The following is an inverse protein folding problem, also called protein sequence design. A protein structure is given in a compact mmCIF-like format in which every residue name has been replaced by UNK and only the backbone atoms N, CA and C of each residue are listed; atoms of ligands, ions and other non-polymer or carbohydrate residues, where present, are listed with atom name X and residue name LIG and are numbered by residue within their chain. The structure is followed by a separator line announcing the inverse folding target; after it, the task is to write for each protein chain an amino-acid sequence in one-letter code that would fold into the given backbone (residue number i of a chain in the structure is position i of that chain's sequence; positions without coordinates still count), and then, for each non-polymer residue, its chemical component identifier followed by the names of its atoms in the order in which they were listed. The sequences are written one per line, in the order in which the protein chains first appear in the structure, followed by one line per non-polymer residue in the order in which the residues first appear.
data_IF_402208029265
#
_entry.id   IF_402208029265
#
_cell.length_a   1.000
_cell.length_b   1.000
_cell.length_c   1.000
_cell.angle_alpha   90.00
_cell.angle_beta   90.00
_cell.angle_gamma   90.00
#
_symmetry.space_group_name_H-M   'P 1'
#
loop_
_entity.id
_entity.type
_entity.pdbx_description
1 polymer ?
#
# COMPACT_ATOMS: atom_id res chain seq x y z
N UNK A 1 48.45 26.84 -48.54
CA UNK A 1 47.31 26.18 -48.68
C UNK A 1 46.64 27.19 -47.40
N UNK A 2 46.15 27.83 -48.19
CA UNK A 2 44.93 28.73 -48.30
C UNK A 2 43.66 28.30 -47.66
N UNK A 3 43.02 28.93 -47.29
CA UNK A 3 42.40 30.77 -47.67
C UNK A 3 40.87 30.54 -46.62
N UNK A 4 40.60 31.84 -46.46
CA UNK A 4 39.28 32.76 -46.29
C UNK A 4 38.40 32.17 -45.01
N UNK A 5 37.71 32.99 -44.31
CA UNK A 5 36.98 34.76 -44.38
C UNK A 5 36.45 34.81 -43.13
N UNK A 6 36.21 36.46 -42.94
CA UNK A 6 35.62 37.17 -42.24
C UNK A 6 33.95 36.68 -41.27
N UNK A 7 34.21 37.80 -40.35
CA UNK A 7 32.65 38.01 -40.04
C UNK A 7 32.47 38.59 -38.36
N UNK A 8 32.66 40.01 -38.20
CA UNK A 8 32.19 40.90 -37.03
C UNK A 8 30.55 40.80 -36.61
N UNK A 9 30.80 41.05 -35.11
CA UNK A 9 29.32 41.26 -34.86
C UNK A 9 29.93 42.03 -33.63
N UNK A 10 29.53 43.46 -33.12
CA UNK A 10 29.91 44.11 -32.12
C UNK A 10 28.50 44.13 -31.57
N UNK A 11 28.61 44.25 -29.98
CA UNK A 11 27.16 44.57 -29.07
C UNK A 11 27.76 45.20 -27.60
N UNK A 12 27.62 46.67 -27.60
CA UNK A 12 28.01 47.17 -26.30
C UNK A 12 27.92 46.64 -25.15
N UNK A 13 28.40 47.15 -24.03
CA UNK A 13 28.13 46.66 -22.88
C UNK A 13 29.28 48.26 -22.22
N UNK A 14 28.33 49.04 -21.25
CA UNK A 14 28.56 50.29 -20.41
C UNK A 14 28.39 50.24 -18.97
N UNK A 15 29.73 50.01 -18.54
CA UNK A 15 29.54 50.43 -17.14
C UNK A 15 29.70 51.66 -16.55
N UNK A 16 28.89 51.55 -15.25
CA UNK A 16 29.13 52.83 -14.31
C UNK A 16 28.74 52.17 -13.06
N UNK A 17 29.65 51.86 -12.13
CA UNK A 17 30.29 52.79 -11.07
C UNK A 17 29.80 53.30 -10.05
N UNK A 18 30.25 53.30 -8.82
CA UNK A 18 30.04 53.24 -7.51
C UNK A 18 30.39 53.09 -5.86
N UNK A 19 31.28 53.13 -5.47
CA UNK A 19 31.68 52.68 -4.03
C UNK A 19 31.95 54.02 -3.23
N UNK A 20 31.29 54.65 -2.17
CA UNK A 20 31.84 54.97 -0.96
C UNK A 20 30.36 55.00 0.29
N UNK A 21 30.83 54.20 0.84
CA UNK A 21 30.77 54.82 2.53
C UNK A 21 30.05 55.98 3.28
N UNK A 22 28.91 55.65 4.24
CA UNK A 22 29.40 56.23 5.60
C UNK A 22 28.01 55.83 6.43
N UNK A 23 27.96 55.82 7.58
CA UNK A 23 26.81 55.58 8.47
C UNK A 23 25.79 56.50 9.22
N UNK A 24 24.76 56.55 9.70
CA UNK A 24 24.62 56.13 11.05
C UNK A 24 23.67 54.96 11.13
N UNK A 25 23.74 54.78 12.57
CA UNK A 25 22.35 53.25 13.11
C UNK A 25 20.79 54.49 13.39
N UNK A 26 19.81 53.61 13.61
CA UNK A 26 18.98 53.64 13.48
C UNK A 26 17.85 52.06 13.87
N UNK A 27 17.05 51.93 14.97
CA UNK A 27 16.20 50.67 15.06
C UNK A 27 15.13 50.60 14.19
N UNK A 28 14.83 49.34 13.65
CA UNK A 28 13.23 49.12 13.77
C UNK A 28 13.12 48.04 13.91
N UNK A 29 11.99 47.64 15.14
CA UNK A 29 10.67 47.75 14.77
C UNK A 29 10.10 46.46 14.35
N UNK A 30 9.42 45.94 15.36
CA UNK A 30 8.58 45.08 14.86
C UNK A 30 7.69 44.93 13.29
N UNK A 31 8.22 43.67 12.73
CA UNK A 31 5.92 43.44 12.27
C UNK A 31 5.26 42.23 12.18
N UNK A 32 4.63 42.67 13.28
CA UNK A 32 3.47 41.77 13.25
C UNK A 32 3.38 41.16 12.13
N UNK A 33 3.45 39.77 11.97
CA UNK A 33 3.27 38.69 11.01
C UNK A 33 2.81 37.47 11.47
N UNK A 34 1.76 37.26 11.51
CA UNK A 34 1.52 36.12 11.67
C UNK A 34 1.96 34.69 11.37
N UNK A 35 1.90 33.54 12.70
CA UNK A 35 2.45 32.24 12.60
C UNK A 35 0.87 31.68 11.54
N UNK A 36 1.35 31.77 10.50
CA UNK A 36 0.38 30.91 9.63
C UNK A 36 1.06 29.08 9.74
N UNK A 37 0.83 29.10 10.86
CA UNK A 37 0.99 27.63 11.03
C UNK A 37 0.55 26.55 10.19
N UNK A 38 1.76 26.39 8.65
CA UNK A 38 1.65 25.12 8.20
C UNK A 38 1.63 23.88 8.55
N UNK A 39 0.56 24.06 8.83
CA UNK A 39 -0.30 22.35 9.06
C UNK A 39 0.27 21.48 8.00
N UNK A 40 1.32 20.98 8.28
CA UNK A 40 1.00 19.92 7.19
C UNK A 40 0.55 18.41 7.03
N UNK A 41 -0.71 18.76 6.51
CA UNK A 41 -1.52 17.80 5.94
C UNK A 41 -1.02 16.66 5.47
N UNK A 42 -1.04 15.97 6.10
CA UNK A 42 -0.87 14.17 5.33
C UNK A 42 -1.73 13.92 4.28
N UNK A 43 -0.95 13.99 3.07
CA UNK A 43 -1.40 13.29 1.67
C UNK A 43 -2.67 12.25 1.90
N UNK A 44 -3.85 12.26 2.02
CA UNK A 44 -5.05 11.32 1.73
C UNK A 44 -6.25 11.73 2.26
N UNK A 45 -6.42 12.75 3.45
CA UNK A 45 -7.35 13.19 4.36
C UNK A 45 -8.63 13.42 3.67
N UNK A 46 -8.82 14.28 2.50
CA UNK A 46 -9.55 14.83 2.01
C UNK A 46 -9.76 14.46 0.40
N UNK A 47 -10.12 13.54 0.09
CA UNK A 47 -10.41 13.11 -1.26
C UNK A 47 -11.87 12.70 -1.22
N UNK A 48 -12.96 13.99 -1.01
CA UNK A 48 -14.34 14.18 -1.40
C UNK A 48 -14.54 14.43 -2.62
N UNK A 49 -15.63 14.40 -3.69
CA UNK A 49 -15.55 15.35 -4.49
C UNK A 49 -16.94 16.04 -4.23
N UNK A 50 -16.40 17.24 -4.80
CA UNK A 50 -17.44 18.18 -4.10
C UNK A 50 -18.34 18.40 -4.82
N UNK A 51 -20.05 17.93 -4.71
CA UNK A 51 -21.27 18.39 -5.78
C UNK A 51 -21.27 17.21 -6.55
N UNK A 52 -20.92 16.07 -6.41
CA UNK A 52 -21.43 15.20 -7.75
C UNK A 52 -22.87 14.44 -7.01
N UNK A 53 -22.62 14.07 -5.47
CA UNK A 53 -23.59 13.37 -4.52
C UNK A 53 -23.38 12.32 -4.21
N UNK A 54 -23.92 11.91 -3.33
CA UNK A 54 -23.11 10.77 -2.74
C UNK A 54 -25.00 9.31 -2.34
N UNK A 55 -24.52 7.88 -1.81
CA UNK A 55 -25.78 7.59 -1.57
C UNK A 55 -25.24 6.22 -0.57
N UNK A 56 -25.80 5.96 0.43
CA UNK A 56 -25.35 4.33 0.91
C UNK A 56 -25.86 3.21 0.45
N UNK A 57 -24.87 2.24 0.30
CA UNK A 57 -24.87 1.54 -0.42
C UNK A 57 -25.02 0.21 0.28
N UNK A 58 -25.16 -1.16 0.65
CA UNK A 58 -24.66 -2.46 0.89
C UNK A 58 -24.08 -3.15 0.22
N UNK A 59 -22.73 -3.36 0.14
CA UNK A 59 -21.90 -4.50 -0.49
C UNK A 59 -21.77 -5.39 -0.72
N UNK A 60 -22.79 -6.35 -1.52
CA UNK A 60 -23.19 -7.62 -1.43
C UNK A 60 -22.18 -8.70 -1.76
N UNK A 61 -21.21 -8.39 -2.87
CA UNK A 61 -20.21 -9.19 -3.12
C UNK A 61 -19.11 -8.20 -4.04
N UNK A 62 -18.05 -9.00 -4.13
CA UNK A 62 -17.15 -8.40 -4.43
C UNK A 62 -16.53 -9.33 -5.82
N UNK A 63 -16.64 -8.49 -6.81
CA UNK A 63 -16.00 -9.38 -8.36
C UNK A 63 -14.14 -10.14 -8.38
N UNK A 64 -14.17 -8.43 -8.03
CA UNK A 64 -12.37 -8.12 -8.55
C UNK A 64 -12.01 -7.28 -8.03
N UNK A 65 -11.19 -6.57 -7.70
CA UNK A 65 -10.35 -5.33 -7.36
C UNK A 65 -11.37 -4.24 -7.14
N UNK A 66 -11.58 -3.83 -8.20
CA UNK A 66 -12.26 -2.48 -8.53
C UNK A 66 -14.00 -2.88 -9.16
N UNK A 67 -14.67 -4.00 -9.44
CA UNK A 67 -15.98 -4.09 -9.59
C UNK A 67 -16.82 -4.85 -8.51
N UNK A 68 -17.79 -4.05 -8.03
CA UNK A 68 -18.53 -4.78 -6.79
C UNK A 68 -19.82 -4.65 -7.35
N UNK A 69 -20.66 -5.46 -6.70
CA UNK A 69 -22.15 -5.66 -7.05
C UNK A 69 -22.98 -4.71 -5.39
N UNK A 70 -23.68 -4.35 -5.18
CA UNK A 70 -24.27 -3.53 -3.95
C UNK A 70 -25.65 -3.65 -4.16
N UNK A 71 -26.44 -3.03 -2.84
CA UNK A 71 -27.54 -3.53 -2.93
C UNK A 71 -28.34 -1.68 -2.03
N UNK A 72 -29.17 -0.51 -2.68
CA UNK A 72 -29.33 0.34 -2.45
C UNK A 72 -30.76 -0.19 -1.23
N UNK A 73 -31.02 1.12 -0.36
CA UNK A 73 -31.71 0.99 0.67
C UNK A 73 -33.45 0.18 0.24
N UNK A 74 -33.64 0.69 -0.70
CA UNK A 74 -34.62 0.12 -1.41
C UNK A 74 -34.86 -0.99 -2.35
N UNK A 75 -33.62 -2.14 -2.01
CA UNK A 75 -33.73 -3.31 -2.35
C UNK A 75 -33.14 -3.32 -3.94
N UNK A 76 -32.98 -2.44 -4.71
CA UNK A 76 -32.15 -2.84 -6.15
C UNK A 76 -31.23 -2.70 -5.84
N UNK A 77 -30.54 -3.77 -7.13
CA UNK A 77 -29.11 -4.04 -6.73
C UNK A 77 -28.68 -3.09 -8.19
N UNK A 78 -27.28 -2.96 -8.21
CA UNK A 78 -26.38 -3.13 -9.25
C UNK A 78 -25.36 -3.22 -9.60
N UNK A 79 -24.46 -3.18 -10.46
CA UNK A 79 -22.88 -3.06 -10.11
C UNK A 79 -22.11 -2.17 -10.66
N UNK A 80 -21.37 -1.63 -9.49
CA UNK A 80 -20.29 -0.48 -9.55
C UNK A 80 -19.23 -1.20 -9.78
N UNK A 81 -18.52 0.42 -11.09
CA UNK A 81 -16.84 -0.41 -11.54
C UNK A 81 -16.36 1.26 -10.69
N UNK A 82 -15.27 0.77 -9.96
CA UNK A 82 -14.53 2.20 -9.12
C UNK A 82 -14.10 2.95 -10.07
N UNK A 83 -14.20 4.34 -10.52
CA UNK A 83 -13.96 5.31 -10.87
C UNK A 83 -12.39 5.47 -10.78
N UNK A 84 -11.78 5.67 -12.05
CA UNK A 84 -10.28 6.28 -11.80
C UNK A 84 -9.34 5.15 -11.45
N UNK A 85 -9.62 3.83 -10.98
CA UNK A 85 -8.93 3.09 -10.91
C UNK A 85 -9.30 1.38 -11.69
N UNK A 86 -7.81 1.18 -11.86
CA UNK A 86 -7.96 -0.47 -12.50
C UNK A 86 -6.67 -1.64 -11.86
N UNK A 87 -7.35 -2.47 -11.67
CA UNK A 87 -6.68 -3.35 -10.43
C UNK A 87 -6.26 -4.78 -11.87
N UNK A 88 -4.94 -5.08 -11.85
CA UNK A 88 -4.54 -6.89 -12.27
C UNK A 88 -5.71 -7.57 -12.65
N UNK A 89 -6.48 -8.09 -13.71
CA UNK A 89 -7.23 -9.07 -13.96
C UNK A 89 -6.98 -10.36 -13.14
N UNK A 90 -7.74 -10.71 -12.20
CA UNK A 90 -8.08 -12.10 -11.73
C UNK A 90 -9.13 -13.17 -12.54
N UNK A 91 -9.77 -13.06 -13.55
CA UNK A 91 -10.62 -14.11 -14.14
C UNK A 91 -10.21 -14.20 -15.64
N UNK A 92 -9.44 -12.95 -16.42
CA UNK A 92 -8.37 -13.16 -17.61
C UNK A 92 -7.50 -12.44 -17.59
N UNK A 93 -6.74 -12.75 -18.85
CA UNK A 93 -5.69 -12.63 -19.05
C UNK A 93 -4.63 -11.27 -18.64
N UNK A 94 -3.87 -10.83 -17.65
CA UNK A 94 -3.63 -9.37 -17.64
C UNK A 94 -2.94 -9.15 -19.49
N UNK A 95 -2.67 -7.57 -19.44
CA UNK A 95 -2.00 -6.72 -20.54
C UNK A 95 -0.65 -6.38 -19.85
N UNK A 96 0.74 -6.89 -19.96
CA UNK A 96 1.45 -6.24 -18.74
C UNK A 96 1.59 -4.83 -19.39
N UNK A 97 1.31 -4.44 -20.60
CA UNK A 97 1.87 -3.08 -21.24
C UNK A 97 0.78 -1.94 -20.70
N UNK A 98 -0.19 -2.19 -20.13
CA UNK A 98 -1.13 -1.57 -19.51
C UNK A 98 -1.04 -1.16 -18.01
N UNK A 99 0.19 -1.79 -17.12
CA UNK A 99 1.03 -1.63 -16.13
C UNK A 99 2.04 -0.47 -16.39
N UNK A 100 2.74 0.56 -16.23
CA UNK A 100 3.44 0.96 -16.77
C UNK A 100 5.32 0.65 -16.01
N UNK A 101 5.73 0.07 -16.67
CA UNK A 101 7.52 -0.76 -16.66
C UNK A 101 7.38 -2.29 -16.01
N UNK A 102 6.28 -2.61 -16.22
CA UNK A 102 5.60 -4.01 -16.18
C UNK A 102 6.14 -5.34 -17.42
N UNK A 103 7.16 -5.71 -17.32
CA UNK A 103 8.00 -6.57 -18.80
C UNK A 103 6.43 -7.69 -19.88
N UNK A 104 6.70 -7.48 -20.75
CA UNK A 104 5.58 -8.34 -21.64
C UNK A 104 6.14 -9.81 -21.74
N UNK A 105 6.28 -10.42 -20.35
CA UNK A 105 6.49 -11.57 -20.31
C UNK A 105 5.63 -12.39 -19.81
N UNK A 106 5.80 -14.07 -19.77
CA UNK A 106 4.82 -14.85 -18.27
C UNK A 106 5.16 -14.52 -17.22
N UNK A 107 6.42 -13.99 -16.89
CA UNK A 107 7.05 -13.79 -14.91
C UNK A 107 5.93 -12.36 -14.97
N UNK A 108 6.14 -11.06 -15.56
CA UNK A 108 5.04 -10.20 -15.63
C UNK A 108 3.49 -10.22 -15.38
N UNK A 109 3.01 -11.28 -16.25
CA UNK A 109 1.65 -11.61 -16.68
C UNK A 109 1.60 -12.31 -15.04
N UNK A 110 2.58 -13.03 -14.75
CA UNK A 110 2.36 -13.68 -13.13
C UNK A 110 2.36 -13.24 -11.90
N UNK A 111 3.27 -12.06 -11.87
CA UNK A 111 3.22 -11.00 -10.93
C UNK A 111 1.85 -10.07 -11.02
N UNK A 112 1.76 -9.59 -12.31
CA UNK A 112 0.29 -9.07 -12.21
C UNK A 112 -0.96 -9.48 -11.73
N UNK A 113 -0.96 -11.50 -11.97
CA UNK A 113 -2.17 -12.00 -11.40
C UNK A 113 -1.82 -12.17 -9.86
N UNK A 114 -0.59 -12.26 -9.88
CA UNK A 114 -0.53 -12.47 -7.68
C UNK A 114 -1.59 -11.21 -6.99
N UNK A 115 -0.97 -9.79 -7.92
CA UNK A 115 -1.57 -8.52 -7.19
C UNK A 115 -3.18 -8.41 -7.56
N UNK A 116 -3.24 -8.92 -8.79
CA UNK A 116 -4.73 -8.61 -8.95
C UNK A 116 -5.50 -9.63 -7.53
N UNK A 117 -5.02 -10.90 -7.42
CA UNK A 117 -5.48 -11.47 -6.17
C UNK A 117 -5.79 -10.49 -5.08
N UNK A 118 -4.48 -10.17 -4.72
CA UNK A 118 -3.97 -8.91 -3.37
C UNK A 118 -5.10 -7.74 -3.71
N UNK A 119 -5.45 -7.57 -4.45
CA UNK A 119 -5.98 -6.16 -4.30
C UNK A 119 -7.65 -6.88 -4.46
N UNK A 120 -8.26 -8.06 -5.31
CA UNK A 120 -9.44 -8.64 -4.95
C UNK A 120 -9.97 -8.86 -3.69
N UNK A 121 -8.82 -9.57 -2.69
CA UNK A 121 -8.71 -9.46 -1.06
C UNK A 121 -9.11 -8.59 -0.51
N UNK A 122 -7.94 -7.65 -0.71
CA UNK A 122 -8.08 -6.08 -0.28
C UNK A 122 -9.56 -5.80 -0.16
N UNK A 123 -10.33 -5.49 -0.96
CA UNK A 123 -11.56 -5.18 -2.19
C UNK A 123 -12.66 -6.17 -0.83
N UNK A 124 -12.11 -7.59 -0.77
CA UNK A 124 -13.54 -8.32 -0.09
C UNK A 124 -13.46 -8.04 1.08
N UNK A 125 -12.33 -7.84 1.84
CA UNK A 125 -12.48 -7.67 3.23
C UNK A 125 -12.24 -6.26 3.75
N UNK A 126 -11.86 -5.35 2.80
CA UNK A 126 -12.75 -4.22 3.25
C UNK A 126 -14.05 -3.98 3.07
N UNK A 127 -14.29 -4.24 2.09
CA UNK A 127 -15.62 -3.87 1.46
C UNK A 127 -16.97 -4.81 1.80
N UNK A 128 -16.47 -5.93 1.66
CA UNK A 128 -17.82 -7.42 1.05
C UNK A 128 -18.70 -7.30 2.94
N UNK A 129 -19.84 -7.15 2.68
CA UNK A 129 -20.72 -6.95 3.57
C UNK A 129 -21.14 -5.72 4.32
N UNK A 130 -19.70 -4.72 3.61
CA UNK A 130 -20.09 -3.14 4.33
C UNK A 130 -21.44 -2.65 3.90
N UNK A 131 -21.63 -1.55 5.15
CA UNK A 131 -22.56 -0.68 4.39
C UNK A 131 -21.81 0.72 4.44
N UNK A 132 -21.49 1.02 2.84
CA UNK A 132 -20.31 2.10 2.54
C UNK A 132 -21.23 2.83 1.68
N UNK A 133 -20.71 4.22 1.27
CA UNK A 133 -20.98 5.85 1.32
C UNK A 133 -20.42 5.67 -0.83
N UNK A 134 -21.39 5.27 -1.31
CA UNK A 134 -21.12 5.78 -3.12
C UNK A 134 -21.26 7.25 -3.29
N UNK A 135 -19.97 7.61 -3.69
CA UNK A 135 -20.28 9.04 -4.03
C UNK A 135 -19.50 8.89 -5.46
N UNK A 136 -20.26 9.79 -6.24
CA UNK A 136 -20.58 10.26 -7.60
C UNK A 136 -19.34 11.26 -7.34
N UNK A 137 -18.56 11.15 -9.08
CA UNK A 137 -17.83 12.63 -9.82
C UNK A 137 -18.67 13.68 -10.11
N UNK A 138 -18.38 14.49 -9.97
CA UNK A 138 -19.52 15.81 -10.98
C UNK A 138 -18.76 15.92 -11.97
N UNK A 139 -17.17 15.46 -12.64
CA UNK A 139 -17.45 15.69 -13.83
C UNK A 139 -16.97 14.49 -15.04
N UNK A 140 -17.53 13.45 -13.93
CA UNK A 140 -17.68 11.78 -14.76
C UNK A 140 -19.16 11.69 -15.05
N UNK A 141 -19.68 10.77 -15.93
CA UNK A 141 -20.51 10.19 -15.95
C UNK A 141 -20.66 8.70 -14.96
N UNK A 142 -22.31 8.99 -14.03
CA UNK A 142 -22.87 7.96 -13.54
C UNK A 142 -22.95 6.19 -13.87
N UNK A 143 -22.69 6.44 -15.07
CA UNK A 143 -22.69 5.10 -16.01
C UNK A 143 -21.69 4.79 -16.71
N UNK A 144 -20.76 3.80 -17.08
CA UNK A 144 -20.16 3.70 -18.14
C UNK A 144 -20.60 3.00 -19.15
N UNK A 145 -19.63 3.04 -20.28
CA UNK A 145 -20.05 2.41 -21.51
C UNK A 145 -21.06 1.24 -21.26
N UNK A 146 -20.71 -0.10 -20.66
CA UNK A 146 -21.18 -0.92 -20.09
C UNK A 146 -22.31 -1.10 -19.51
N UNK A 147 -23.23 0.05 -18.79
CA UNK A 147 -24.24 -0.08 -18.10
C UNK A 147 -24.00 0.14 -16.56
N UNK A 148 -22.40 -0.15 -15.94
CA UNK A 148 -21.96 -0.25 -14.71
C UNK A 148 -22.01 0.85 -14.02
N UNK A 149 -22.41 1.54 -12.67
CA UNK A 149 -22.45 2.78 -12.27
C UNK A 149 -21.03 3.02 -11.75
N UNK A 150 -20.51 4.03 -12.07
CA UNK A 150 -19.16 4.37 -11.77
C UNK A 150 -19.11 5.68 -10.76
N UNK A 151 -18.35 5.25 -9.58
CA UNK A 151 -18.18 6.55 -8.05
C UNK A 151 -16.89 5.51 -7.53
N UNK A 152 -16.72 6.17 -6.40
CA UNK A 152 -15.99 5.90 -5.43
C UNK A 152 -16.91 5.41 -4.22
N UNK A 153 -16.41 4.34 -3.43
CA UNK A 153 -16.58 3.90 -2.39
C UNK A 153 -15.92 4.46 -0.89
N UNK A 154 -16.49 5.31 0.04
CA UNK A 154 -16.07 5.65 1.35
C UNK A 154 -16.52 4.84 2.27
N UNK A 155 -15.24 4.39 2.69
CA UNK A 155 -15.61 3.25 4.25
C UNK A 155 -14.53 4.01 5.17
N UNK A 156 -15.38 3.71 6.55
CA UNK A 156 -14.48 4.25 7.41
C UNK A 156 -13.93 5.79 7.42
N UNK A 157 -14.53 6.55 6.61
CA UNK A 157 -14.12 8.25 5.63
C UNK A 157 -13.01 8.20 5.13
N UNK A 158 -12.68 6.94 4.71
CA UNK A 158 -11.68 7.21 3.71
C UNK A 158 -12.16 6.54 2.50
N UNK A 159 -11.22 7.34 1.17
CA UNK A 159 -11.89 7.04 -0.31
C UNK A 159 -10.75 5.71 -0.79
N UNK A 160 -11.56 4.57 -0.50
CA UNK A 160 -11.59 3.16 -1.05
C UNK A 160 -10.60 3.17 -2.21
N UNK A 161 -11.09 3.95 -3.49
CA UNK A 161 -10.44 3.54 -4.71
C UNK A 161 -8.92 4.35 -4.76
N UNK A 162 -8.81 5.69 -3.96
CA UNK A 162 -7.53 5.90 -3.74
C UNK A 162 -7.02 5.03 -3.31
N UNK A 163 -7.02 4.44 -1.98
CA UNK A 163 -6.63 3.53 -0.87
C UNK A 163 -5.87 2.47 -2.14
N UNK A 164 -6.69 1.95 -2.81
CA UNK A 164 -5.83 1.04 -4.21
C UNK A 164 -4.58 1.60 -4.89
N UNK A 165 -4.49 2.76 -4.81
CA UNK A 165 -3.34 3.01 -5.63
C UNK A 165 -2.67 3.80 -4.71
N UNK A 166 -2.96 4.58 -3.58
CA UNK A 166 -2.23 4.80 -2.57
C UNK A 166 -1.19 3.45 -2.08
N UNK A 167 -1.81 2.07 -2.24
CA UNK A 167 -1.09 1.17 -1.80
C UNK A 167 -0.51 -0.05 -2.58
N UNK A 168 -1.06 0.85 -3.77
CA UNK A 168 -0.15 -0.35 -4.79
C UNK A 168 -1.03 -1.32 -5.36
N UNK A 169 -2.45 -1.32 -5.65
CA UNK A 169 -2.94 -2.41 -5.67
C UNK A 169 -3.58 -2.30 -6.99
N UNK A 170 -3.88 -0.79 -7.73
CA UNK A 170 -4.63 -0.60 -8.75
C UNK A 170 -3.44 0.57 -9.82
N UNK A 171 -3.49 0.51 -10.97
CA UNK A 171 -2.66 1.53 -11.37
C UNK A 171 -4.12 3.06 -11.97
N UNK A 172 -3.97 3.91 -11.93
CA UNK A 172 -4.58 5.42 -12.61
C UNK A 172 -5.17 5.06 -13.90
N UNK A 173 -6.45 4.47 -14.20
CA UNK A 173 -6.81 4.65 -16.06
C UNK A 173 -7.31 5.56 -16.83
N UNK A 174 -6.91 6.52 -17.71
CA UNK A 174 -7.09 7.53 -18.13
C UNK A 174 -8.79 8.08 -18.63
N UNK A 175 -9.17 8.65 -17.79
CA UNK A 175 -10.63 9.35 -17.45
C UNK A 175 -10.62 10.63 -17.15
N UNK A 176 -11.36 11.40 -17.14
CA UNK A 176 -11.92 12.66 -16.53
C UNK A 176 -12.42 12.52 -15.37
N UNK A 177 -11.99 12.84 -14.29
CA UNK A 177 -12.99 13.00 -12.63
C UNK A 177 -11.83 13.94 -12.04
N UNK A 178 -12.48 14.67 -11.10
CA UNK A 178 -12.30 15.63 -10.70
C UNK A 178 -11.13 15.12 -9.58
N UNK A 179 -11.17 14.28 -9.13
CA UNK A 179 -10.02 13.65 -7.83
C UNK A 179 -8.27 13.41 -8.58
N UNK A 180 -8.33 13.72 -9.56
CA UNK A 180 -7.34 12.86 -10.64
C UNK A 180 -6.15 13.18 -10.38
N UNK A 181 -5.74 14.49 -10.05
CA UNK A 181 -4.48 15.07 -9.74
C UNK A 181 -3.98 14.01 -8.44
N UNK A 182 -4.73 13.92 -7.10
CA UNK A 182 -4.45 13.42 -6.52
C UNK A 182 -4.09 11.57 -6.27
N UNK A 183 -4.87 11.03 -7.19
CA UNK A 183 -4.44 9.94 -8.11
C UNK A 183 -3.10 9.31 -8.62
N UNK A 184 -3.45 10.36 -9.50
CA UNK A 184 -1.99 10.62 -10.27
C UNK A 184 -0.32 10.61 -9.29
N UNK A 185 -0.33 11.63 -8.54
CA UNK A 185 0.54 11.34 -7.06
C UNK A 185 0.73 10.38 -6.13
N UNK A 186 -0.59 9.78 -6.14
CA UNK A 186 -0.70 8.75 -5.04
C UNK A 186 0.23 7.11 -6.05
N UNK A 187 -0.54 7.59 -7.55
CA UNK A 187 0.09 6.61 -8.37
C UNK A 187 1.65 6.65 -8.27
N UNK A 188 1.94 7.85 -8.11
CA UNK A 188 3.34 8.02 -9.02
C UNK A 188 4.43 7.66 -7.39
N UNK A 189 3.69 8.02 -6.62
CA UNK A 189 4.64 7.96 -5.10
C UNK A 189 4.51 6.20 -5.08
N UNK A 190 3.52 5.72 -5.26
CA UNK A 190 3.71 4.06 -4.93
C UNK A 190 4.59 3.11 -6.10
N UNK A 191 4.57 3.61 -7.26
CA UNK A 191 5.34 3.62 -8.35
C UNK A 191 6.78 3.98 -8.13
N UNK A 192 7.27 5.01 -7.57
CA UNK A 192 8.45 5.63 -7.19
C UNK A 192 9.27 4.48 -5.93
N UNK A 193 8.27 3.77 -5.46
CA UNK A 193 8.39 3.39 -3.79
C UNK A 193 8.59 1.71 -4.83
N UNK A 194 8.03 1.20 -5.52
CA UNK A 194 7.85 0.01 -5.70
C UNK A 194 6.73 -1.11 -5.12
N UNK A 195 6.01 0.10 -4.57
CA UNK A 195 4.91 -0.79 -3.83
C UNK A 195 3.89 -1.48 -3.90
N UNK A 196 3.45 -2.82 -3.65
CA UNK A 196 2.20 -3.38 -4.75
C UNK A 196 2.71 -3.56 -5.79
N UNK A 197 2.06 -3.53 -7.14
CA UNK A 197 1.76 -3.94 -8.28
C UNK A 197 3.33 -3.05 -8.93
N UNK A 198 3.75 -2.36 -8.64
CA UNK A 198 4.83 -2.18 -8.98
C UNK A 198 6.16 -2.42 -9.05
N UNK A 199 6.31 -3.36 -7.65
CA UNK A 199 7.44 -4.31 -7.94
C UNK A 199 7.51 -5.26 -9.01
N UNK A 200 6.36 -5.13 -9.91
CA UNK A 200 6.88 -6.23 -11.18
C UNK A 200 7.28 -5.20 -12.26
N UNK A 201 7.61 -4.24 -11.62
CA UNK A 201 8.57 -3.40 -12.79
C UNK A 201 9.54 -3.25 -13.05
N UNK A 202 10.26 -3.72 -13.53
CA UNK A 202 11.47 -3.91 -14.44
C UNK A 202 12.39 -2.40 -14.03
N UNK A 203 13.24 -2.56 -13.45
CA UNK A 203 14.50 -1.66 -13.21
C UNK A 203 13.68 -0.40 -12.32
N UNK A 204 13.05 -0.23 -11.42
CA UNK A 204 12.98 -0.12 -10.14
C UNK A 204 13.81 0.16 -9.24
N UNK A 205 13.70 1.74 -9.14
CA UNK A 205 14.82 2.07 -8.04
C UNK A 205 14.13 2.52 -6.68
N UNK A 206 13.44 1.81 -6.18
CA UNK A 206 12.78 1.98 -4.77
C UNK A 206 13.53 1.42 -3.74
N UNK A 207 13.14 1.25 -2.96
CA UNK A 207 13.98 0.87 -1.64
C UNK A 207 14.38 -0.48 -1.45
N UNK A 208 15.41 -1.55 -1.74
CA UNK A 208 15.42 -2.43 -2.19
C UNK A 208 14.39 -3.73 -1.07
N UNK A 209 12.89 -3.91 -1.50
CA UNK A 209 12.48 -4.69 -1.10
C UNK A 209 12.43 -6.08 -1.42
N UNK A 210 13.53 -7.03 -0.96
CA UNK A 210 13.51 -8.20 -1.38
C UNK A 210 13.07 -9.30 -1.10
N UNK A 211 11.85 -9.64 -2.55
CA UNK A 211 11.16 -10.08 -2.80
C UNK A 211 12.43 -11.15 -3.22
N UNK A 212 13.07 -11.88 -2.03
CA UNK A 212 13.63 -13.48 -2.74
C UNK A 212 13.77 -14.25 -1.48
N UNK A 213 13.19 -15.22 -1.89
CA UNK A 213 12.96 -16.24 -0.26
C UNK A 213 14.43 -16.18 -0.19
N UNK A 214 14.62 -15.44 1.53
CA UNK A 214 15.70 -15.74 2.07
C UNK A 214 15.91 -17.12 2.40
N UNK A 215 17.12 -17.80 2.10
CA UNK A 215 17.69 -18.98 2.76
C UNK A 215 17.27 -18.93 4.48
N UNK A 216 17.39 -18.22 4.91
CA UNK A 216 17.37 -17.42 6.25
C UNK A 216 16.21 -17.33 6.42
N UNK A 217 15.09 -17.44 6.22
CA UNK A 217 14.03 -16.84 6.72
C UNK A 217 13.82 -15.56 7.41
N UNK A 218 14.47 -14.50 6.62
CA UNK A 218 14.62 -13.09 7.36
C UNK A 218 14.68 -12.67 8.15
N UNK A 219 16.03 -13.36 8.61
CA UNK A 219 16.48 -13.38 9.77
C UNK A 219 17.42 -11.62 9.85
N UNK A 220 17.43 -10.92 10.83
CA UNK A 220 18.37 -9.57 11.00
C UNK A 220 19.83 -9.46 11.47
N UNK A 221 19.88 -10.59 12.29
CA UNK A 221 20.89 -10.74 13.11
C UNK A 221 21.72 -12.50 12.81
N UNK A 222 20.95 -13.21 12.14
CA UNK A 222 20.82 -14.44 12.12
C UNK A 222 20.38 -15.30 13.41
N UNK A 223 20.14 -14.77 14.51
CA UNK A 223 19.44 -15.14 15.35
C UNK A 223 17.67 -15.90 16.13
N UNK A 224 17.18 -15.31 15.40
CA UNK A 224 15.47 -15.82 14.93
C UNK A 224 15.43 -15.79 13.11
N UNK A 225 14.49 -16.67 13.06
CA UNK A 225 14.33 -16.90 11.52
C UNK A 225 12.37 -16.96 11.80
N UNK A 226 11.77 -16.89 10.73
CA UNK A 226 10.43 -17.01 10.15
C UNK A 226 10.59 -18.10 8.96
N UNK A 227 10.68 -19.05 9.75
CA UNK A 227 10.30 -20.41 9.16
C UNK A 227 9.36 -21.22 8.28
N UNK A 228 8.73 -21.03 8.82
CA UNK A 228 6.94 -21.12 8.04
C UNK A 228 5.92 -20.09 7.75
N UNK A 229 5.19 -19.86 6.73
CA UNK A 229 4.42 -19.00 7.22
C UNK A 229 2.83 -19.80 6.10
N UNK A 230 1.52 -19.69 6.85
CA UNK A 230 0.87 -20.35 6.27
C UNK A 230 -0.32 -19.13 6.16
N UNK A 231 -0.19 -18.49 4.92
CA UNK A 231 -1.28 -17.59 4.77
C UNK A 231 -2.60 -18.46 4.40
N UNK A 232 -2.70 -18.90 3.53
CA UNK A 232 -3.64 -19.57 2.61
C UNK A 232 -4.30 -20.69 3.82
N UNK A 233 -5.28 -20.55 4.55
CA UNK A 233 -6.12 -21.55 5.66
C UNK A 233 -7.03 -22.09 4.51
N UNK A 234 -6.79 -23.89 5.10
CA UNK A 234 -7.88 -24.38 4.33
C UNK A 234 -9.10 -24.66 4.34
N UNK A 235 -9.67 -23.82 3.16
CA UNK A 235 -11.01 -23.51 2.70
C UNK A 235 -11.36 -21.84 3.00
N UNK A 236 -12.03 -21.91 4.01
CA UNK A 236 -12.25 -20.25 3.99
C UNK A 236 -11.24 -19.77 5.50
N UNK A 237 -10.39 -18.96 5.32
CA UNK A 237 -9.60 -18.77 6.48
C UNK A 237 -10.61 -17.52 7.63
N UNK A 238 -11.09 -17.14 7.10
CA UNK A 238 -12.20 -16.57 8.22
C UNK A 238 -12.88 -17.87 9.21
N UNK A 239 -12.86 -19.26 8.54
CA UNK A 239 -13.91 -19.99 9.11
C UNK A 239 -12.84 -20.72 9.95
N UNK A 240 -11.66 -20.94 9.32
CA UNK A 240 -10.44 -21.77 9.56
C UNK A 240 -9.07 -21.02 10.18
N UNK A 241 -9.17 -19.89 11.05
CA UNK A 241 -7.64 -19.30 11.37
C UNK A 241 -6.89 -20.17 12.46
N UNK A 242 -6.80 -20.95 12.77
CA UNK A 242 -6.14 -22.24 13.44
C UNK A 242 -4.97 -22.66 11.77
N UNK A 243 -5.72 -22.64 10.75
CA UNK A 243 -4.44 -22.95 9.76
C UNK A 243 -4.34 -22.23 8.99
N UNK A 244 -4.22 -20.73 9.77
CA UNK A 244 -3.70 -19.81 9.20
C UNK A 244 -2.60 -19.04 10.40
N UNK A 245 -0.89 -18.97 9.83
CA UNK A 245 0.16 -19.60 10.66
C UNK A 245 1.45 -18.69 10.17
N UNK A 246 2.51 -18.49 11.45
CA UNK A 246 3.33 -18.01 10.80
C UNK A 246 4.59 -19.15 12.43
N UNK A 247 6.08 -19.29 11.63
CA UNK A 247 6.85 -20.23 12.63
C UNK A 247 7.79 -19.48 13.00
N UNK A 248 8.09 -19.39 13.77
CA UNK A 248 9.39 -18.87 14.58
C UNK A 248 10.58 -20.36 14.57
N UNK A 249 11.76 -20.41 14.68
CA UNK A 249 12.79 -21.03 14.76
C UNK A 249 13.60 -20.08 15.20
N UNK A 250 14.74 -20.36 16.76
CA UNK A 250 15.63 -19.65 17.49
C UNK A 250 16.95 -20.72 16.74
N UNK A 251 17.60 -19.80 16.04
CA UNK A 251 18.66 -20.64 15.25
C UNK A 251 20.08 -19.99 16.02
N UNK A 252 19.95 -19.43 16.80
CA UNK A 252 21.28 -19.10 17.79
C UNK A 252 21.69 -20.14 19.05
N UNK A 253 23.24 -20.18 19.16
CA UNK A 253 23.21 -21.32 20.23
C UNK A 253 22.74 -21.13 21.36
N UNK A 254 22.17 -20.03 22.11
CA UNK A 254 22.01 -20.37 23.13
C UNK A 254 20.27 -19.96 23.35
N UNK A 255 19.66 -20.21 24.35
CA UNK A 255 18.09 -19.60 25.06
C UNK A 255 17.60 -18.55 24.47
N UNK A 256 16.34 -17.81 23.89
CA UNK A 256 16.30 -16.55 23.20
C UNK A 256 14.72 -16.62 24.02
N UNK A 257 14.55 -15.50 24.77
CA UNK A 257 13.37 -14.88 25.86
C UNK A 257 12.71 -14.47 24.97
N UNK A 258 11.48 -14.45 24.40
CA UNK A 258 10.70 -13.98 23.16
C UNK A 258 9.67 -13.04 24.29
N UNK A 259 9.51 -13.08 25.63
CA UNK A 259 8.55 -12.11 25.98
C UNK A 259 8.79 -10.68 26.05
N UNK A 260 7.85 -10.21 25.44
CA UNK A 260 7.35 -8.95 25.04
C UNK A 260 7.92 -8.65 23.75
N UNK A 261 8.27 -9.66 22.94
CA UNK A 261 9.13 -8.85 21.50
C UNK A 261 6.75 -9.01 20.85
N UNK A 262 7.27 -8.50 19.67
CA UNK A 262 5.67 -8.66 18.58
C UNK A 262 6.39 -8.96 17.42
N UNK A 263 5.22 -9.42 16.85
CA UNK A 263 5.06 -10.17 15.56
C UNK A 263 3.87 -9.44 14.73
N UNK A 264 3.92 -8.41 13.65
CA UNK A 264 3.42 -7.91 12.92
C UNK A 264 2.88 -8.18 11.87
N UNK A 265 1.96 -7.87 11.18
CA UNK A 265 1.95 -7.82 9.95
C UNK A 265 1.81 -6.70 8.75
N UNK A 266 1.64 -6.66 7.52
CA UNK A 266 2.05 -5.45 6.86
C UNK A 266 0.51 -4.46 7.11
N UNK A 267 -0.32 -4.98 7.87
CA UNK A 267 -1.02 -4.38 8.32
C UNK A 267 -1.38 -3.45 9.38
N UNK A 268 -0.46 -4.12 10.09
CA UNK A 268 -0.24 -3.08 11.50
C UNK A 268 -0.81 -4.14 13.06
N UNK A 269 -1.69 -5.26 12.91
CA UNK A 269 -1.76 -5.86 13.32
C UNK A 269 -0.69 -6.59 14.40
N UNK A 270 -1.17 -6.83 15.59
CA UNK A 270 0.42 -7.12 16.79
C UNK A 270 -0.24 -7.84 17.34
N UNK A 271 0.76 -8.72 17.61
CA UNK A 271 0.57 -9.92 18.59
C UNK A 271 1.74 -9.63 19.37
N UNK A 272 1.51 -9.55 20.75
CA UNK A 272 2.83 -9.82 21.91
C UNK A 272 2.77 -10.96 22.51
N UNK A 273 4.04 -11.83 22.56
CA UNK A 273 4.72 -13.20 23.16
C UNK A 273 4.34 -12.31 24.81
N UNK A 274 3.68 -13.91 25.42
CA UNK A 274 3.97 -13.83 26.82
C UNK A 274 5.04 -14.16 27.09
N UNK A 275 4.95 -15.39 28.16
CA UNK A 275 6.06 -16.05 28.53
C UNK A 275 6.66 -17.02 27.88
N UNK A 276 7.36 -17.05 27.00
CA UNK A 276 8.07 -17.68 25.63
C UNK A 276 9.13 -18.18 25.29
N UNK A 277 10.17 -18.87 26.05
CA UNK A 277 11.65 -18.81 25.62
C UNK A 277 11.35 -20.53 24.55
N UNK A 278 12.62 -20.23 23.31
CA UNK A 278 13.00 -20.69 22.91
C UNK A 278 14.21 -21.29 23.02
N UNK A 279 14.78 -22.59 23.30
CA UNK A 279 15.84 -23.27 23.02
C UNK A 279 16.75 -23.03 21.91
N UNK A 280 17.91 -23.59 21.82
CA UNK A 280 18.84 -23.31 20.35
C UNK A 280 18.49 -24.74 19.44
N UNK A 281 17.36 -24.41 18.15
CA UNK A 281 16.83 -24.95 17.07
C UNK A 281 15.54 -24.98 17.51
N UNK A 282 15.51 -24.99 18.56
CA UNK A 282 13.79 -25.13 18.93
C UNK A 282 12.58 -23.92 18.44
N UNK A 283 11.33 -23.67 17.65
CA UNK A 283 10.30 -23.26 17.40
C UNK A 283 8.79 -23.47 18.24
N UNK A 284 8.76 -21.68 17.75
CA UNK A 284 7.15 -21.69 18.39
C UNK A 284 6.60 -21.46 16.97
N UNK A 285 5.00 -21.93 16.72
CA UNK A 285 3.90 -21.53 15.83
C UNK A 285 2.96 -20.40 16.18
N UNK A 286 2.63 -19.32 15.67
CA UNK A 286 1.94 -18.20 16.28
C UNK A 286 0.74 -18.56 14.82
N UNK A 287 -0.45 -19.04 15.71
CA UNK A 287 -2.02 -19.16 14.96
C UNK A 287 -2.41 -18.06 15.40
N UNK A 288 -3.07 -17.57 14.11
CA UNK A 288 -4.22 -16.53 13.99
C UNK A 288 -5.41 -16.47 14.84
N UNK A 289 -6.20 -17.78 14.95
CA UNK A 289 -7.08 -18.05 15.74
C UNK A 289 -7.21 -17.99 16.89
N UNK A 290 -7.66 -19.06 17.32
CA UNK A 290 -7.86 -19.32 19.29
C UNK A 290 -7.37 -20.91 19.74
N UNK A 291 -7.07 -21.01 20.97
CA UNK A 291 -6.20 -21.99 21.45
C UNK A 291 -6.06 -22.16 22.75
N UNK A 292 -5.24 -23.23 23.22
CA UNK A 292 -4.60 -22.73 24.64
C UNK A 292 -2.74 -23.06 24.28
N UNK A 293 -2.72 -21.54 24.71
CA UNK A 293 -1.00 -21.80 23.87
C UNK A 293 -0.40 -22.88 25.12
N UNK A 294 0.63 -22.93 24.29
CA UNK A 294 1.41 -24.32 25.03
C UNK A 294 3.28 -23.62 24.82
N UNK A 295 3.99 -24.31 25.03
CA UNK A 295 5.31 -24.35 24.51
C UNK A 295 5.61 -23.96 23.31
N UNK A 296 5.10 -24.71 22.06
CA UNK A 296 5.43 -24.84 20.76
C UNK A 296 4.47 -23.92 20.09
N UNK A 297 3.49 -23.68 20.76
CA UNK A 297 1.74 -23.24 19.83
C UNK A 297 1.38 -22.23 20.46
N UNK A 298 1.15 -20.86 20.33
CA UNK A 298 0.50 -19.83 20.70
C UNK A 298 -0.83 -19.36 19.57
N UNK A 299 -1.54 -18.78 20.34
CA UNK A 299 -2.97 -18.05 19.59
C UNK A 299 -2.94 -16.83 19.91
N UNK A 300 -3.19 -15.70 18.40
CA UNK A 300 -3.18 -14.72 18.50
C UNK A 300 -4.87 -14.34 19.03
N UNK A 301 -5.66 -15.26 19.01
CA UNK A 301 -6.93 -15.41 19.30
C UNK A 301 -8.01 -13.90 18.47
N UNK A 302 -7.67 -13.95 16.95
CA UNK A 302 -8.30 -12.70 16.25
C UNK A 302 -9.53 -13.65 15.82
N UNK A 303 -10.71 -13.31 15.45
CA UNK A 303 -12.03 -12.96 14.92
C UNK A 303 -11.60 -13.21 13.08
N UNK A 304 -10.70 -12.43 12.80
CA UNK A 304 -10.37 -12.75 11.00
C UNK A 304 -9.02 -13.21 10.62
N UNK A 305 -9.06 -13.47 9.62
CA UNK A 305 -7.79 -13.78 8.83
C UNK A 305 -6.49 -12.77 9.19
N UNK A 306 -5.36 -13.09 9.19
CA UNK A 306 -4.39 -11.81 9.08
C UNK A 306 -3.02 -12.05 8.08
N UNK A 307 -3.00 -12.79 7.98
CA UNK A 307 -1.81 -13.37 7.09
C UNK A 307 -2.43 -13.07 5.83
N UNK A 308 -2.48 -12.48 4.76
CA UNK A 308 -2.51 -12.77 3.25
C UNK A 308 -2.18 -13.53 2.47
N UNK A 309 -3.23 -13.84 1.55
CA UNK A 309 -3.07 -15.08 0.74
C UNK A 309 -2.52 -15.09 -0.43
N UNK A 310 -2.98 -13.03 -0.81
CA UNK A 310 -2.18 -13.07 -2.05
C UNK A 310 -0.37 -12.07 -1.52
N UNK A 311 0.01 -11.88 -0.73
CA UNK A 311 1.47 -11.62 0.14
C UNK A 311 1.03 -10.86 1.10
N UNK A 312 2.41 -10.56 2.06
CA UNK A 312 2.10 -10.03 3.57
C UNK A 312 3.58 -10.11 4.14
N UNK A 313 3.41 -9.09 5.25
CA UNK A 313 5.05 -9.04 5.08
C UNK A 313 4.90 -9.44 7.23
N UNK A 314 5.60 -10.42 7.46
CA UNK A 314 5.98 -10.89 8.83
C UNK A 314 7.31 -9.82 9.20
N UNK A 315 6.57 -9.05 10.10
CA UNK A 315 8.18 -8.05 11.23
C UNK A 315 7.95 -8.60 12.42
N UNK A 316 9.30 -8.99 13.10
CA UNK A 316 9.28 -9.64 14.31
C UNK A 316 10.38 -8.57 14.78
N UNK A 317 9.69 -8.05 16.19
CA UNK A 317 11.03 -6.89 16.70
C UNK A 317 11.45 -7.65 18.18
N UNK A 318 11.80 -7.43 18.79
CA UNK A 318 12.55 -7.82 20.11
C UNK A 318 11.37 -6.71 21.23
N UNK A 319 11.84 -6.74 22.14
CA UNK A 319 11.27 -6.14 23.61
C UNK A 319 11.80 -4.93 23.68
N UNK A 320 12.69 -4.64 22.97
CA UNK A 320 13.15 -2.84 22.73
C UNK A 320 12.62 -2.25 21.71
N UNK A 321 11.90 -2.81 20.71
CA UNK A 321 11.24 -2.59 19.82
C UNK A 321 11.80 -2.97 18.16
N UNK A 322 12.96 -3.34 18.16
CA UNK A 322 14.34 -3.74 16.98
C UNK A 322 13.58 -4.52 16.46
N UNK A 323 13.98 -4.74 15.03
CA UNK A 323 13.40 -5.34 14.02
C UNK A 323 14.92 -6.22 13.86
N UNK A 324 14.27 -7.69 14.27
CA UNK A 324 15.24 -8.91 14.67
C UNK A 324 14.98 -9.88 13.47
N UNK A 325 13.39 -9.85 12.75
CA UNK A 325 13.47 -10.74 11.77
C UNK A 325 12.46 -10.25 10.65
N UNK A 326 12.38 -10.11 9.59
CA UNK A 326 11.39 -9.69 8.18
C UNK A 326 11.06 -10.51 7.36
N UNK A 327 9.83 -11.03 6.83
CA UNK A 327 9.84 -12.36 5.55
C UNK A 327 8.55 -12.26 5.09
N UNK A 328 8.99 -11.34 4.03
CA UNK A 328 7.76 -11.17 2.84
C UNK A 328 7.68 -12.51 2.18
N UNK A 329 6.05 -13.00 1.41
CA UNK A 329 5.81 -14.11 1.03
C UNK A 329 4.72 -13.55 -0.29
#
# INVERSE_FOLDING_TARGET
MDRRLLAVVLATLAVLAGCTTALPEATPGEPDGGDGGGATVAPGADLTPTGGGSVTVTVTRVVDGDTMKVTFENGTEDTVRLLGVDTPEVHSENSPDEFEGVPETDEGSECLRRYGERASSFAKETLEGETVTLQFDPDSDRRGYYGRLLGYLVVDGQNFNYRLVAEGHARVYDSSFSLRDGFDDAEASARAAGTGLWSCAEGGTGPTATASATPDGGSVDGRLAVVAINADAEGNDNENLNDEYVTLENRGTESLDLSGWTVTDEAGKTYTFGDVTLGAGERVTLHSGSGEDTATDVYWGQSSAVWNNGGDTVTVRDADGEVVAERSY
#
